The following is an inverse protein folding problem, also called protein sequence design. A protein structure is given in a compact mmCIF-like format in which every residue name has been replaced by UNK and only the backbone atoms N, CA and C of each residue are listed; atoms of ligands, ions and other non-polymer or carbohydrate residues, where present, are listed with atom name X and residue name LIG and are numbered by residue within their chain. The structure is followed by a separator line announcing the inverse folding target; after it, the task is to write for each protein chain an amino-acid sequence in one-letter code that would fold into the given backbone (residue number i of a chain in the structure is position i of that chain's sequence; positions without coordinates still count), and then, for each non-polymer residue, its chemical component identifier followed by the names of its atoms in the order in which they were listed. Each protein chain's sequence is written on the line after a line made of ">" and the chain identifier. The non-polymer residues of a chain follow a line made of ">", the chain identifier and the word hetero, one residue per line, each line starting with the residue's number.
data_IF_558772061785
#
_entry.id   IF_558772061785
#
_cell.length_a   1.000
_cell.length_b   1.000
_cell.length_c   1.000
_cell.angle_alpha   90.00
_cell.angle_beta   90.00
_cell.angle_gamma   90.00
#
_symmetry.space_group_name_H-M   'P 1'
#
loop_
_entity.id
_entity.type
_entity.pdbx_description
1 polymer ?
#
# COMPACT_ATOMS: atom_id res chain seq x y z
N UNK A 1 70.72 -12.93 -36.32
CA UNK A 1 70.70 -11.78 -37.48
C UNK A 1 68.72 -11.04 -36.64
N UNK A 2 69.67 -10.17 -35.74
CA UNK A 2 69.50 -8.90 -36.18
C UNK A 2 68.25 -8.15 -36.37
N UNK A 3 67.58 -7.75 -34.98
CA UNK A 3 67.07 -6.23 -34.63
C UNK A 3 67.96 -5.12 -34.89
N UNK A 4 67.22 -4.54 -35.59
CA UNK A 4 66.93 -3.19 -34.26
C UNK A 4 66.26 -2.07 -34.86
N UNK A 5 65.22 -1.11 -33.87
CA UNK A 5 65.48 -0.25 -32.97
C UNK A 5 63.94 0.04 -32.93
N UNK A 6 63.46 0.38 -31.80
CA UNK A 6 63.88 1.19 -30.28
C UNK A 6 63.78 3.05 -30.77
N UNK A 7 63.18 4.08 -30.59
CA UNK A 7 63.19 5.26 -29.00
C UNK A 7 62.45 6.39 -29.76
N UNK A 8 61.40 7.05 -28.45
CA UNK A 8 62.15 7.81 -27.26
C UNK A 8 60.70 8.40 -26.45
N UNK A 9 60.49 8.34 -25.59
CA UNK A 9 61.35 9.22 -24.01
C UNK A 9 60.54 10.78 -24.34
N UNK A 10 59.83 11.35 -23.34
CA UNK A 10 60.49 12.45 -22.54
C UNK A 10 58.85 12.72 -22.16
N UNK A 11 58.29 12.34 -20.93
CA UNK A 11 58.89 12.73 -19.59
C UNK A 11 59.41 14.37 -19.64
N UNK A 12 58.33 15.33 -18.79
CA UNK A 12 59.20 15.72 -17.15
C UNK A 12 58.09 16.90 -16.72
N UNK A 13 57.10 17.42 -16.17
CA UNK A 13 57.59 17.58 -14.45
C UNK A 13 57.47 19.03 -14.20
N UNK A 14 56.41 18.89 -13.12
CA UNK A 14 56.31 20.06 -12.04
C UNK A 14 56.38 21.24 -11.57
N UNK A 15 56.31 22.52 -11.67
CA UNK A 15 56.20 22.99 -9.90
C UNK A 15 55.01 23.53 -9.63
N UNK A 16 54.67 23.02 -8.15
CA UNK A 16 54.58 23.16 -6.86
C UNK A 16 54.56 24.72 -6.02
N UNK A 17 54.37 24.42 -5.39
CA UNK A 17 54.43 25.82 -4.03
C UNK A 17 53.75 27.39 -3.72
N UNK A 18 53.34 27.58 -2.92
CA UNK A 18 52.99 27.01 -1.77
C UNK A 18 52.11 28.30 -0.59
N UNK A 19 51.50 27.57 0.21
CA UNK A 19 51.36 28.32 1.23
C UNK A 19 51.08 30.05 1.71
N UNK A 20 50.05 30.49 1.97
CA UNK A 20 50.85 31.23 3.31
C UNK A 20 48.97 31.04 4.83
N UNK A 21 49.43 30.90 5.84
CA UNK A 21 48.52 30.83 6.75
C UNK A 21 47.99 32.39 7.21
N UNK A 22 46.53 32.65 7.95
CA UNK A 22 46.29 33.88 8.44
C UNK A 22 45.00 33.99 8.91
N UNK A 23 44.87 33.47 10.26
CA UNK A 23 44.24 33.93 11.12
C UNK A 23 44.87 34.91 11.75
N UNK A 24 44.41 35.98 12.76
CA UNK A 24 42.96 35.51 13.83
C UNK A 24 41.91 36.90 14.20
N UNK A 25 40.96 36.59 14.90
CA UNK A 25 39.89 37.22 16.13
C UNK A 25 38.59 38.08 15.73
N UNK A 26 38.09 37.60 16.38
CA UNK A 26 37.31 38.52 17.15
C UNK A 26 35.50 38.40 16.52
N UNK A 27 34.31 38.66 16.68
CA UNK A 27 33.82 39.13 17.66
C UNK A 27 32.64 37.25 17.92
N UNK A 28 32.11 37.32 19.42
CA UNK A 28 30.91 36.63 19.86
C UNK A 28 30.10 37.35 19.55
N UNK A 29 29.10 37.03 19.74
CA UNK A 29 27.38 37.49 19.79
C UNK A 29 26.39 36.56 19.83
N UNK A 30 26.17 36.11 21.55
CA UNK A 30 25.50 35.39 21.99
C UNK A 30 23.76 36.06 21.36
N UNK A 31 22.63 35.54 20.78
CA UNK A 31 21.67 36.04 20.85
C UNK A 31 20.78 35.01 21.74
N UNK A 32 20.55 34.94 22.79
CA UNK A 32 19.83 33.49 23.42
C UNK A 32 18.09 34.13 23.70
N UNK A 33 17.38 33.45 23.24
CA UNK A 33 15.72 33.58 23.30
C UNK A 33 15.37 32.66 24.04
N UNK A 34 14.92 33.27 24.84
CA UNK A 34 13.81 32.29 26.43
C UNK A 34 12.66 31.54 25.47
N UNK A 35 12.01 30.78 26.28
CA UNK A 35 11.08 30.39 26.50
C UNK A 35 10.03 30.80 27.29
N UNK A 36 8.99 31.20 27.33
CA UNK A 36 8.24 31.71 28.49
C UNK A 36 7.14 30.10 28.54
N UNK A 37 6.92 29.98 29.85
CA UNK A 37 6.50 29.36 30.60
C UNK A 37 5.74 30.42 31.32
N UNK A 38 4.23 30.15 31.09
CA UNK A 38 2.98 30.65 32.20
C UNK A 38 2.00 29.72 32.22
N UNK A 39 1.74 29.53 34.00
CA UNK A 39 0.73 28.97 34.17
C UNK A 39 0.38 30.04 35.17
N UNK A 40 -1.26 29.84 35.41
CA UNK A 40 -2.21 29.81 35.95
C UNK A 40 -3.09 31.89 35.75
N UNK A 41 -4.22 31.24 35.24
CA UNK A 41 -5.57 31.95 36.15
C UNK A 41 -6.40 31.42 36.32
N UNK A 42 -7.33 30.59 37.40
CA UNK A 42 -8.69 30.17 37.06
C UNK A 42 -9.30 31.17 37.41
N UNK A 43 -10.94 31.49 36.97
CA UNK A 43 -11.72 31.70 36.95
C UNK A 43 -13.06 31.07 37.41
N UNK A 44 -14.22 30.86 38.08
CA UNK A 44 -15.32 30.47 37.89
C UNK A 44 -16.62 30.70 37.80
N UNK A 45 -17.16 30.63 36.46
CA UNK A 45 -18.29 31.23 36.27
C UNK A 45 -19.37 30.25 36.49
N UNK A 46 -20.55 30.55 36.72
CA UNK A 46 -21.38 29.92 37.06
C UNK A 46 -22.52 29.25 36.23
N UNK A 47 -22.95 27.73 36.02
CA UNK A 47 -23.94 27.30 35.38
C UNK A 47 -25.69 28.68 35.08
N UNK A 48 -26.39 28.28 33.62
CA UNK A 48 -27.61 28.06 34.05
C UNK A 48 -27.72 27.07 32.86
N UNK A 49 -28.52 26.12 33.85
CA UNK A 49 -29.74 25.10 32.67
C UNK A 49 -31.05 25.80 31.72
N UNK A 50 -30.49 24.42 31.01
CA UNK A 50 -31.91 24.24 30.07
C UNK A 50 -32.32 25.04 28.66
N UNK A 51 -32.24 24.21 28.18
CA UNK A 51 -33.04 24.20 26.54
C UNK A 51 -32.55 23.00 25.59
N UNK A 52 -33.76 21.83 25.51
CA UNK A 52 -33.11 20.56 24.74
C UNK A 52 -33.36 20.72 23.14
N UNK A 53 -32.35 19.67 23.02
CA UNK A 53 -32.65 18.32 21.88
C UNK A 53 -31.98 17.52 21.99
N UNK A 54 -31.91 16.33 22.97
CA UNK A 54 -31.74 15.18 22.61
C UNK A 54 -31.88 14.48 21.16
N UNK A 55 -30.85 15.08 20.55
CA UNK A 55 -30.38 14.34 19.09
C UNK A 55 -30.34 12.97 19.41
N UNK A 56 -30.94 12.26 19.17
CA UNK A 56 -30.92 10.76 19.17
C UNK A 56 -29.45 10.49 18.16
N UNK A 57 -28.97 9.83 19.24
CA UNK A 57 -27.67 9.01 18.97
C UNK A 57 -28.48 8.34 17.58
N UNK A 58 -27.76 7.96 16.06
CA UNK A 58 -28.37 7.29 15.54
C UNK A 58 -27.09 6.31 15.68
N UNK A 59 -27.86 4.82 15.51
CA UNK A 59 -26.90 3.78 15.71
C UNK A 59 -26.76 3.78 14.62
N UNK A 60 -24.96 4.26 14.45
CA UNK A 60 -24.13 3.96 13.15
C UNK A 60 -24.13 2.40 12.43
N UNK A 61 -24.84 1.63 12.51
CA UNK A 61 -25.06 0.39 11.57
C UNK A 61 -25.21 0.62 10.51
N UNK A 62 -24.17 -0.72 9.59
CA UNK A 62 -23.44 -0.52 8.41
C UNK A 62 -25.02 -0.97 7.49
N UNK A 63 -25.37 -0.46 6.15
CA UNK A 63 -26.60 -1.03 5.96
C UNK A 63 -26.75 -2.07 5.42
N UNK A 64 -27.88 -2.48 5.46
CA UNK A 64 -27.83 -4.24 5.33
C UNK A 64 -27.68 -4.74 3.54
N UNK A 65 -27.46 -5.74 3.54
CA UNK A 65 -27.42 -6.02 2.55
C UNK A 65 -28.88 -6.13 1.37
N UNK A 66 -29.10 -5.59 -0.04
CA UNK A 66 -30.11 -5.74 -0.58
C UNK A 66 -30.86 -6.73 -0.96
N UNK A 67 -29.60 -8.11 -0.93
CA UNK A 67 -30.51 -9.17 -1.42
C UNK A 67 -29.07 -10.23 -0.91
N UNK A 68 -29.92 -11.51 -0.93
CA UNK A 68 -28.66 -12.79 -0.43
C UNK A 68 -27.56 -12.80 -2.02
N UNK A 69 -26.30 -12.48 -1.45
CA UNK A 69 -25.42 -11.99 -2.45
C UNK A 69 -24.79 -13.65 -2.93
N UNK A 70 -24.55 -13.34 -4.67
CA UNK A 70 -24.56 -14.26 -4.98
C UNK A 70 -23.17 -15.01 -5.19
N UNK A 71 -22.86 -16.10 -4.90
CA UNK A 71 -20.98 -16.68 -4.74
C UNK A 71 -20.18 -16.06 -5.85
N UNK A 72 -20.40 -15.07 -6.61
CA UNK A 72 -19.26 -14.87 -7.94
C UNK A 72 -19.44 -13.42 -7.20
N UNK A 73 -20.68 -12.58 -6.42
CA UNK A 73 -19.99 -11.26 -5.88
C UNK A 73 -19.86 -11.52 -4.52
N UNK A 74 -19.54 -12.41 -3.98
CA UNK A 74 -19.06 -12.26 -2.23
C UNK A 74 -18.55 -12.22 -1.88
N UNK A 75 -17.13 -11.58 -2.80
CA UNK A 75 -15.60 -11.16 -2.43
C UNK A 75 -15.98 -9.71 -3.89
N UNK A 76 -15.68 -8.69 -3.61
CA UNK A 76 -15.17 -7.73 -4.20
C UNK A 76 -13.56 -7.17 -4.50
N UNK A 77 -12.89 -6.67 -5.20
CA UNK A 77 -12.16 -6.21 -5.26
C UNK A 77 -12.16 -4.32 -5.27
N UNK A 78 -11.88 -3.42 -4.38
CA UNK A 78 -11.96 -2.03 -4.99
C UNK A 78 -10.28 -1.53 -4.80
N UNK A 79 -9.69 -0.77 -6.16
CA UNK A 79 -8.70 -0.47 -6.23
C UNK A 79 -8.26 0.97 -7.01
N UNK A 80 -7.34 1.61 -5.92
CA UNK A 80 -7.02 2.87 -6.63
C UNK A 80 -6.07 2.55 -7.65
N UNK A 81 -6.33 3.83 -8.68
CA UNK A 81 -5.59 3.00 -9.93
C UNK A 81 -4.97 4.29 -10.23
N UNK A 82 -3.75 4.95 -11.04
CA UNK A 82 -3.39 5.66 -11.93
C UNK A 82 -2.77 5.16 -13.06
N UNK A 83 -2.55 5.60 -14.17
CA UNK A 83 -1.49 5.64 -15.35
C UNK A 83 -0.65 4.08 -15.16
N UNK A 84 -1.52 3.21 -14.69
CA UNK A 84 -1.02 1.68 -14.73
C UNK A 84 -1.72 0.73 -15.07
N UNK A 85 -2.20 0.89 -16.84
CA UNK A 85 -3.21 -0.01 -17.65
C UNK A 85 -2.05 -1.10 -17.64
N UNK A 86 -1.08 -1.17 -17.79
CA UNK A 86 -0.07 -2.18 -18.41
C UNK A 86 0.47 -3.29 -17.00
N UNK A 87 -0.15 -2.48 -15.84
CA UNK A 87 0.24 -3.91 -14.90
C UNK A 87 -1.36 -4.44 -14.98
N UNK A 88 -2.59 -3.62 -15.01
CA UNK A 88 -3.51 -4.46 -14.72
C UNK A 88 -4.23 -5.87 -15.25
N UNK A 89 -3.59 -6.42 -16.30
CA UNK A 89 -3.81 -7.12 -17.45
C UNK A 89 -3.43 -8.46 -15.90
N UNK A 90 -1.98 -8.90 -15.63
CA UNK A 90 -1.64 -9.64 -14.88
C UNK A 90 -2.09 -9.66 -13.22
N UNK A 91 -2.53 -8.45 -12.74
CA UNK A 91 -3.53 -8.38 -11.83
C UNK A 91 -4.72 -9.12 -11.78
N UNK A 92 -5.51 -9.25 -13.17
CA UNK A 92 -6.83 -9.32 -13.26
C UNK A 92 -6.83 -11.27 -13.54
N UNK A 93 -5.52 -11.26 -14.23
CA UNK A 93 -5.96 -12.84 -14.52
C UNK A 93 -5.79 -13.81 -13.40
N UNK A 94 -4.41 -13.07 -12.58
CA UNK A 94 -3.99 -13.47 -10.81
C UNK A 94 -5.06 -13.91 -10.31
N UNK A 95 -6.08 -12.46 -10.11
CA UNK A 95 -7.20 -12.93 -9.02
C UNK A 95 -8.29 -13.41 -9.84
N UNK A 96 -8.56 -13.22 -10.61
CA UNK A 96 -9.84 -13.98 -11.64
C UNK A 96 -9.38 -15.52 -11.89
N UNK A 97 -8.32 -15.90 -12.37
CA UNK A 97 -8.56 -17.61 -12.22
C UNK A 97 -7.85 -18.32 -11.53
N UNK A 98 -6.81 -17.63 -10.40
CA UNK A 98 -6.00 -18.30 -9.37
C UNK A 98 -6.88 -18.27 -8.17
N UNK A 99 -7.48 -17.11 -7.61
CA UNK A 99 -8.28 -16.69 -6.76
C UNK A 99 -9.70 -16.47 -6.39
N UNK A 100 -10.09 -16.60 -7.57
CA UNK A 100 -11.85 -17.10 -7.86
C UNK A 100 -12.08 -15.58 -7.89
N UNK A 101 -12.19 -14.43 -8.09
CA UNK A 101 -12.67 -13.01 -7.76
C UNK A 101 -13.18 -12.66 -9.08
N UNK A 102 -14.57 -12.11 -8.78
CA UNK A 102 -15.71 -12.11 -10.18
C UNK A 102 -15.34 -11.10 -10.08
N UNK A 103 -15.24 -9.62 -8.92
CA UNK A 103 -15.77 -8.54 -8.98
C UNK A 103 -14.28 -7.45 -9.08
N UNK A 104 -14.02 -6.73 -9.98
CA UNK A 104 -12.91 -5.50 -10.01
C UNK A 104 -13.78 -4.39 -9.83
N UNK A 105 -13.60 -3.24 -8.82
CA UNK A 105 -13.82 -1.63 -8.74
C UNK A 105 -12.67 -1.07 -8.76
N UNK A 106 -12.33 -0.77 -10.29
CA UNK A 106 -11.12 -0.03 -10.48
C UNK A 106 -11.20 1.44 -10.71
N UNK A 107 -10.57 2.09 -9.54
CA UNK A 107 -11.12 3.72 -8.87
C UNK A 107 -10.16 4.36 -9.83
N UNK A 108 -9.96 4.85 -11.30
CA UNK A 108 -9.20 5.51 -11.75
C UNK A 108 -8.93 7.04 -11.07
N UNK A 109 -7.55 7.31 -11.05
CA UNK A 109 -7.62 8.44 -9.95
C UNK A 109 -6.77 9.11 -12.18
N UNK A 110 -7.50 9.50 -12.32
CA UNK A 110 -7.69 10.25 -13.44
C UNK A 110 -6.17 10.46 -14.36
N UNK A 111 -6.15 9.17 -14.67
CA UNK A 111 -5.30 8.75 -15.56
C UNK A 111 -4.88 9.26 -17.05
N UNK A 112 -3.63 9.57 -17.44
CA UNK A 112 -3.78 10.49 -18.66
C UNK A 112 -4.56 10.08 -19.48
N UNK A 113 -4.64 8.22 -20.06
CA UNK A 113 -5.31 7.60 -20.46
C UNK A 113 -6.17 6.81 -19.34
N UNK A 114 -7.61 7.38 -19.83
CA UNK A 114 -8.77 6.81 -19.36
C UNK A 114 -8.39 5.30 -19.43
N UNK A 115 -8.31 4.59 -18.21
CA UNK A 115 -7.94 3.23 -17.68
C UNK A 115 -9.30 2.20 -18.61
N UNK A 116 -10.25 2.52 -18.71
CA UNK A 116 -11.59 1.96 -19.34
C UNK A 116 -11.15 1.87 -20.73
N UNK A 117 -10.52 2.44 -21.36
CA UNK A 117 -9.94 2.69 -23.08
C UNK A 117 -8.57 2.28 -23.41
N UNK A 118 -7.94 2.43 -21.89
CA UNK A 118 -6.20 2.06 -22.16
C UNK A 118 -5.73 1.26 -23.08
N UNK A 119 -6.67 0.10 -22.88
CA UNK A 119 -6.24 -1.33 -23.30
C UNK A 119 -7.56 -1.98 -24.07
N UNK A 120 -7.69 -2.98 -25.46
CA UNK A 120 -8.79 -3.39 -25.73
C UNK A 120 -9.30 -4.64 -25.22
N UNK A 121 -8.01 -5.27 -24.07
CA UNK A 121 -8.21 -6.49 -23.66
C UNK A 121 -7.38 -6.51 -22.38
N UNK A 122 -8.08 -6.56 -21.30
CA UNK A 122 -7.98 -6.60 -19.96
C UNK A 122 -7.24 -7.87 -19.66
N UNK A 123 -7.49 -8.92 -20.65
CA UNK A 123 -7.45 -10.50 -20.01
C UNK A 123 -8.16 -11.38 -19.33
N UNK A 124 -9.52 -10.71 -18.92
CA UNK A 124 -10.38 -11.41 -18.44
C UNK A 124 -11.92 -10.48 -19.08
N UNK A 125 -12.99 -11.01 -18.80
CA UNK A 125 -14.01 -11.01 -19.50
C UNK A 125 -14.34 -9.53 -18.96
N UNK A 126 -15.02 -8.42 -19.62
CA UNK A 126 -15.30 -7.29 -19.17
C UNK A 126 -16.02 -7.02 -18.51
N UNK A 127 -17.66 -7.88 -18.35
CA UNK A 127 -18.13 -7.76 -17.54
C UNK A 127 -17.94 -8.11 -15.93
N UNK A 128 -16.76 -8.19 -15.63
CA UNK A 128 -16.22 -8.27 -14.26
C UNK A 128 -15.52 -7.46 -14.20
N UNK A 129 -15.62 -6.21 -14.40
CA UNK A 129 -14.56 -5.44 -14.49
C UNK A 129 -15.18 -3.59 -14.44
N UNK A 130 -15.37 -3.14 -13.68
CA UNK A 130 -16.42 -1.86 -13.28
C UNK A 130 -15.18 -0.50 -13.47
N UNK A 131 -14.95 0.11 -14.41
CA UNK A 131 -13.97 1.24 -14.06
C UNK A 131 -15.18 2.62 -13.71
N UNK A 132 -14.03 2.92 -12.30
CA UNK A 132 -14.60 3.89 -11.95
C UNK A 132 -13.95 5.27 -12.04
N UNK A 133 -14.14 6.25 -12.73
CA UNK A 133 -12.93 7.61 -12.79
C UNK A 133 -13.69 8.67 -12.21
N UNK A 134 -12.48 9.37 -11.15
CA UNK A 134 -12.72 10.50 -10.10
C UNK A 134 -13.20 11.99 -11.24
N UNK A 135 -13.83 12.87 -10.77
CA UNK A 135 -14.05 14.32 -11.50
C UNK A 135 -12.73 14.75 -11.13
N UNK A 136 -12.17 16.05 -11.88
CA UNK A 136 -11.07 16.92 -10.96
C UNK A 136 -11.14 17.71 -10.12
N UNK A 137 -12.31 17.46 -10.12
CA UNK A 137 -12.82 18.51 -8.49
C UNK A 137 -13.21 18.09 -7.12
N UNK A 138 -13.41 16.63 -7.40
CA UNK A 138 -13.59 15.94 -6.03
C UNK A 138 -12.70 16.17 -4.92
N UNK A 139 -11.23 16.64 -5.09
CA UNK A 139 -10.07 17.01 -4.34
C UNK A 139 -11.13 18.09 -2.88
N UNK A 140 -11.73 17.44 -1.96
CA UNK A 140 -11.89 17.74 -0.64
C UNK A 140 -10.03 18.44 0.13
N UNK A 141 -10.17 19.57 0.02
CA UNK A 141 -8.96 20.15 0.24
C UNK A 141 -8.47 19.58 2.07
N UNK A 142 -6.95 18.97 2.28
CA UNK A 142 -7.04 18.17 3.08
C UNK A 142 -7.01 16.93 3.62
N UNK A 143 -7.86 16.38 2.64
CA UNK A 143 -7.88 14.46 2.60
C UNK A 143 -7.28 14.18 1.81
N UNK A 144 -6.78 12.87 2.11
CA UNK A 144 -5.71 11.91 0.97
C UNK A 144 -6.67 11.54 -0.17
N UNK A 145 -6.29 11.23 -1.41
CA UNK A 145 -7.20 11.14 -2.04
C UNK A 145 -7.12 9.49 -2.14
N UNK A 146 -6.35 8.45 -2.04
CA UNK A 146 -6.44 7.47 -1.69
C UNK A 146 -7.90 6.96 -0.79
N UNK A 147 -8.21 7.75 0.39
CA UNK A 147 -8.95 7.38 1.05
C UNK A 147 -10.95 7.91 0.68
N UNK A 148 -10.59 9.06 0.14
CA UNK A 148 -11.68 9.62 -0.51
C UNK A 148 -12.18 8.78 -1.74
N UNK A 149 -10.69 8.25 -2.74
CA UNK A 149 -11.55 7.06 -3.61
C UNK A 149 -12.00 6.08 -2.90
N UNK A 150 -11.21 5.46 -1.54
CA UNK A 150 -11.85 3.72 -1.05
C UNK A 150 -13.03 4.05 -0.30
N UNK A 151 -13.74 6.07 -0.44
CA UNK A 151 -14.71 6.35 0.71
C UNK A 151 -15.74 5.65 -0.56
N UNK A 152 -15.51 6.60 -1.79
CA UNK A 152 -16.55 6.80 -2.78
C UNK A 152 -17.10 5.17 -3.13
N UNK A 153 -16.09 4.28 -3.52
CA UNK A 153 -16.13 2.85 -4.03
C UNK A 153 -16.91 2.35 -2.89
N UNK A 154 -16.54 2.35 -1.49
CA UNK A 154 -17.80 1.81 -0.22
C UNK A 154 -18.98 2.41 -0.43
N UNK A 155 -19.51 3.92 -0.90
CA UNK A 155 -20.61 4.26 -0.86
C UNK A 155 -21.27 3.23 -2.26
N UNK A 156 -20.70 3.63 -3.38
CA UNK A 156 -20.75 2.84 -4.77
C UNK A 156 -21.34 1.51 -4.36
N UNK A 157 -20.53 0.55 -4.14
CA UNK A 157 -20.52 -0.91 -3.79
C UNK A 157 -20.92 -1.66 -2.82
N UNK A 158 -20.63 -1.02 -1.76
CA UNK A 158 -21.04 -2.05 -0.56
C UNK A 158 -22.16 -2.96 -0.35
N UNK A 159 -22.81 -2.43 -0.94
CA UNK A 159 -24.65 -3.04 -0.51
C UNK A 159 -24.64 -4.46 -1.57
N UNK A 160 -23.46 -4.71 -2.66
CA UNK A 160 -23.80 -5.91 -3.13
C UNK A 160 -22.75 -6.77 -3.31
N UNK A 161 -22.03 -6.64 -2.11
CA UNK A 161 -20.52 -7.73 -1.37
C UNK A 161 -20.92 -7.80 0.18
N UNK A 162 -20.67 -8.99 0.20
CA UNK A 162 -20.14 -9.62 1.63
C UNK A 162 -18.80 -8.78 1.85
N UNK A 163 -17.70 -9.37 1.22
CA UNK A 163 -16.38 -8.57 1.26
C UNK A 163 -16.43 -7.76 0.51
N UNK A 164 -15.07 -6.96 0.62
CA UNK A 164 -14.11 -6.34 -0.26
C UNK A 164 -12.80 -6.27 0.51
N UNK A 165 -11.88 -6.18 -0.78
CA UNK A 165 -10.46 -6.27 -0.67
C UNK A 165 -10.28 -4.89 -1.18
N UNK A 166 -9.69 -3.98 -0.24
CA UNK A 166 -9.06 -3.00 -0.42
C UNK A 166 -7.43 -3.28 -0.65
N UNK A 167 -6.80 -3.42 -1.87
CA UNK A 167 -5.44 -3.35 -1.95
C UNK A 167 -5.18 -2.70 -3.45
N UNK A 168 -3.79 -2.46 -3.48
CA UNK A 168 -3.14 -1.69 -5.09
C UNK A 168 -3.00 -2.91 -6.32
N UNK A 169 -2.87 -1.82 -7.19
CA UNK A 169 -2.75 -2.94 -8.68
C UNK A 169 -1.37 -3.24 -8.51
N UNK A 170 -0.38 -3.26 -7.55
CA UNK A 170 0.99 -4.09 -7.93
C UNK A 170 0.85 -5.23 -5.86
N UNK A 171 -0.55 -5.05 -5.76
CA UNK A 171 -0.24 -6.61 -4.68
C UNK A 171 -0.99 -7.72 -5.17
N UNK A 172 -0.50 -8.63 -4.65
CA UNK A 172 -1.45 -9.88 -5.05
C UNK A 172 -1.64 -11.02 -3.69
N UNK A 173 -3.19 -11.40 -4.01
CA UNK A 173 -3.15 -12.34 -3.09
C UNK A 173 -2.61 -13.57 -3.25
N UNK A 174 -2.37 -14.36 -2.57
CA UNK A 174 -2.14 -15.96 -2.44
C UNK A 174 -2.42 -16.46 -1.63
N UNK A 175 -3.52 -17.60 -1.53
CA UNK A 175 -3.82 -18.65 -0.48
C UNK A 175 -2.33 -19.66 -0.24
N UNK A 176 -2.01 -19.69 0.94
CA UNK A 176 -0.62 -20.20 1.21
C UNK A 176 -1.43 -21.50 2.18
N UNK A 177 -2.07 -21.76 2.25
CA UNK A 177 -2.03 -22.75 3.11
C UNK A 177 -2.75 -24.19 2.20
N UNK A 178 -2.85 -23.89 0.78
CA UNK A 178 -2.81 -25.24 -0.44
C UNK A 178 -4.39 -26.01 -0.53
N UNK A 179 -5.17 -26.01 0.78
CA UNK A 179 -6.72 -26.79 0.74
C UNK A 179 -7.56 -25.78 1.34
N UNK A 180 -7.36 -24.39 1.31
CA UNK A 180 -8.27 -23.16 1.83
C UNK A 180 -8.61 -22.28 0.64
N UNK A 181 -9.77 -22.23 -0.16
CA UNK A 181 -9.96 -20.36 -0.97
C UNK A 181 -10.16 -19.31 -0.04
N UNK A 182 -9.91 -18.54 -0.46
CA UNK A 182 -10.33 -16.83 0.10
C UNK A 182 -11.69 -16.83 0.85
N UNK A 183 -12.51 -17.77 0.31
CA UNK A 183 -13.84 -17.65 0.20
C UNK A 183 -13.93 -18.36 1.90
N UNK A 184 -13.51 -19.86 1.41
CA UNK A 184 -14.03 -20.89 2.87
C UNK A 184 -13.53 -19.86 4.11
N UNK A 185 -11.98 -19.27 4.11
CA UNK A 185 -11.21 -18.70 5.08
C UNK A 185 -12.38 -17.25 5.45
N UNK A 186 -12.90 -16.42 4.47
CA UNK A 186 -13.85 -14.86 5.44
C UNK A 186 -14.93 -16.07 5.60
N UNK A 187 -15.71 -16.83 5.02
CA UNK A 187 -16.40 -17.39 5.56
C UNK A 187 -16.36 -18.71 7.10
N UNK A 188 -15.31 -18.34 7.80
CA UNK A 188 -15.03 -18.90 8.84
C UNK A 188 -14.54 -17.94 9.97
N UNK A 189 -14.59 -16.50 9.29
CA UNK A 189 -14.50 -15.43 10.26
C UNK A 189 -15.56 -14.92 10.46
N UNK A 190 -16.81 -14.92 9.30
CA UNK A 190 -18.75 -14.56 9.49
C UNK A 190 -18.75 -15.53 10.47
N UNK A 191 -18.27 -16.34 11.21
CA UNK A 191 -19.00 -16.96 12.55
C UNK A 191 -18.40 -16.41 13.74
N UNK A 192 -17.81 -15.48 13.63
CA UNK A 192 -17.44 -14.38 14.59
C UNK A 192 -18.13 -13.01 14.36
N UNK A 193 -19.01 -12.68 15.08
CA UNK A 193 -19.48 -11.30 15.12
C UNK A 193 -18.60 -10.57 15.40
N UNK A 194 -17.66 -10.28 16.31
CA UNK A 194 -16.84 -9.61 16.66
C UNK A 194 -15.93 -9.25 15.25
N UNK A 195 -15.55 -9.85 14.36
CA UNK A 195 -14.93 -9.67 13.13
C UNK A 195 -15.40 -8.96 11.64
N UNK A 196 -14.52 -7.74 11.35
CA UNK A 196 -14.80 -7.04 10.59
C UNK A 196 -14.13 -6.78 9.74
N UNK A 197 -12.54 -6.90 9.88
CA UNK A 197 -11.83 -7.14 8.68
C UNK A 197 -10.68 -8.36 8.72
N UNK A 198 -10.12 -8.76 7.65
CA UNK A 198 -8.86 -9.29 7.55
C UNK A 198 -7.52 -8.55 7.01
N UNK A 199 -6.59 -8.34 8.24
CA UNK A 199 -5.51 -7.45 7.72
C UNK A 199 -4.57 -8.48 7.83
N UNK A 200 -4.05 -8.55 5.93
CA UNK A 200 -3.14 -9.31 5.71
C UNK A 200 -1.80 -8.65 5.56
N UNK A 201 -0.49 -9.64 6.17
CA UNK A 201 1.28 -9.09 6.12
C UNK A 201 1.20 -8.96 4.57
N UNK A 202 2.10 -7.76 3.99
CA UNK A 202 2.60 -7.88 3.06
C UNK A 202 3.57 -8.59 2.75
N UNK A 203 3.93 -9.22 1.79
CA UNK A 203 5.38 -9.99 1.40
C UNK A 203 6.08 -9.03 0.06
N UNK A 204 6.91 -8.13 0.68
CA UNK A 204 7.48 -6.79 -0.21
C UNK A 204 8.59 -7.80 -0.93
N UNK A 205 8.22 -7.53 -2.43
CA UNK A 205 9.13 -8.18 -3.46
C UNK A 205 10.20 -6.76 -3.71
N UNK A 206 11.42 -7.67 -4.30
CA UNK A 206 12.48 -6.11 -4.33
C UNK A 206 12.78 -6.41 -6.09
N UNK A 207 13.33 -5.45 -6.66
CA UNK A 207 13.93 -5.54 -8.30
C UNK A 207 14.47 -6.78 -8.75
N UNK A 208 14.92 -7.60 -7.75
CA UNK A 208 15.46 -9.38 -7.99
C UNK A 208 17.22 -8.55 -9.35
N UNK A 209 16.90 -7.30 -8.79
CA UNK A 209 17.92 -6.72 -9.79
C UNK A 209 17.76 -6.70 -11.04
N UNK A 210 16.46 -6.41 -11.68
CA UNK A 210 15.98 -5.89 -12.95
C UNK A 210 16.01 -4.47 -12.70
N UNK A 211 16.17 -3.94 -13.92
CA UNK A 211 16.82 -2.63 -14.57
C UNK A 211 15.69 -1.95 -15.38
N UNK A 212 14.88 -3.13 -16.22
CA UNK A 212 14.04 -2.95 -17.08
C UNK A 212 12.47 -3.62 -16.95
N UNK A 213 11.13 -3.26 -17.53
CA UNK A 213 10.28 -3.95 -17.13
C UNK A 213 10.48 -5.24 -17.66
N UNK A 214 10.33 -6.21 -17.08
CA UNK A 214 9.98 -7.61 -17.66
C UNK A 214 8.41 -8.45 -18.21
N UNK A 215 8.28 -9.01 -18.89
CA UNK A 215 6.92 -9.70 -19.48
C UNK A 215 5.99 -10.08 -18.03
N UNK A 216 6.36 -10.45 -17.29
CA UNK A 216 5.44 -10.87 -16.02
C UNK A 216 6.46 -10.49 -15.06
N UNK A 217 5.81 -9.63 -13.93
CA UNK A 217 6.39 -9.06 -12.90
C UNK A 217 6.25 -10.12 -11.40
N UNK A 218 5.05 -11.11 -11.47
CA UNK A 218 5.21 -12.14 -10.62
C UNK A 218 6.02 -13.28 -10.71
N UNK A 219 6.87 -13.71 -12.57
CA UNK A 219 7.41 -14.71 -12.56
C UNK A 219 8.93 -14.04 -12.51
N UNK A 220 9.32 -12.74 -12.74
CA UNK A 220 10.59 -11.81 -12.73
C UNK A 220 11.09 -11.32 -11.50
N UNK A 221 10.22 -11.16 -10.74
CA UNK A 221 10.61 -10.51 -9.33
C UNK A 221 10.31 -11.25 -7.99
N UNK A 222 11.75 -12.39 -8.19
CA UNK A 222 11.37 -13.32 -7.47
C UNK A 222 12.06 -13.68 -6.15
N UNK A 223 12.34 -12.59 -5.55
CA UNK A 223 13.44 -12.18 -3.80
C UNK A 223 12.36 -11.15 -3.30
N UNK A 224 12.41 -11.53 -2.11
CA UNK A 224 11.50 -10.28 -1.28
C UNK A 224 12.63 -10.02 -0.32
N UNK A 225 11.94 -9.12 0.72
CA UNK A 225 12.66 -8.74 2.04
C UNK A 225 12.81 -9.73 2.89
N UNK A 226 13.53 -9.34 4.08
CA UNK A 226 13.72 -10.62 4.81
C UNK A 226 12.88 -9.89 6.04
N UNK A 227 11.49 -11.20 6.82
CA UNK A 227 10.84 -10.61 7.70
C UNK A 227 11.33 -10.07 8.89
N UNK A 228 12.77 -9.86 9.43
CA UNK A 228 13.37 -9.89 10.58
C UNK A 228 12.79 -10.26 11.61
N UNK A 229 13.08 -11.86 11.32
CA UNK A 229 12.22 -13.09 12.53
C UNK A 229 13.00 -12.52 14.06
N UNK A 230 14.26 -12.01 13.71
CA UNK A 230 15.38 -11.96 15.15
C UNK A 230 14.38 -10.72 16.31
N UNK A 231 13.79 -10.13 15.33
CA UNK A 231 12.92 -8.89 16.46
C UNK A 231 11.48 -9.20 15.86
N UNK A 232 10.70 -10.47 16.03
CA UNK A 232 9.28 -10.63 15.47
C UNK A 232 9.04 -9.73 14.03
N UNK A 233 9.97 -9.42 13.28
CA UNK A 233 9.32 -8.59 12.40
C UNK A 233 9.26 -7.06 12.50
N UNK A 234 9.40 -6.45 13.86
CA UNK A 234 9.55 -5.21 13.91
C UNK A 234 10.28 -4.21 12.89
N UNK A 235 11.55 -4.67 12.07
CA UNK A 235 12.05 -3.71 11.95
C UNK A 235 11.59 -3.82 9.75
N UNK A 236 10.76 -5.09 9.67
CA UNK A 236 10.45 -5.41 8.33
C UNK A 236 9.17 -4.38 7.76
N UNK A 237 9.39 -3.69 6.37
CA UNK A 237 8.11 -3.63 5.82
C UNK A 237 7.07 -4.31 5.83
N UNK A 238 7.71 -5.42 5.48
CA UNK A 238 6.43 -6.57 5.68
C UNK A 238 5.42 -6.87 6.86
N UNK A 239 5.68 -6.22 8.04
CA UNK A 239 4.97 -6.06 9.09
C UNK A 239 3.53 -4.87 8.51
N UNK A 240 3.52 -4.43 7.44
CA UNK A 240 2.95 -3.59 6.69
C UNK A 240 1.00 -4.72 6.38
N UNK A 241 0.21 -4.23 6.40
CA UNK A 241 -1.00 -5.25 5.92
C UNK A 241 -2.01 -4.50 5.09
N UNK A 242 -2.84 -4.90 4.18
CA UNK A 242 -4.06 -4.64 3.84
C UNK A 242 -5.22 -5.28 3.95
N UNK A 243 -6.33 -4.44 4.48
CA UNK A 243 -7.53 -4.75 4.72
C UNK A 243 -8.66 -5.61 3.27
N UNK A 244 -8.81 -7.05 3.90
CA UNK A 244 -10.19 -7.09 3.00
C UNK A 244 -11.54 -6.83 4.25
N UNK A 245 -12.05 -6.34 3.81
CA UNK A 245 -13.38 -5.92 5.15
C UNK A 245 -14.84 -6.07 4.70
N UNK A 246 -14.81 -6.68 5.86
CA UNK A 246 -16.88 -6.87 6.06
C UNK A 246 -17.71 -6.19 5.67
N UNK A 247 -18.47 -6.03 4.82
CA UNK A 247 -19.17 -4.71 4.25
C UNK A 247 -20.10 -4.32 5.51
N UNK A 248 -20.82 -5.21 5.93
CA UNK A 248 -21.82 -4.87 6.93
C UNK A 248 -21.24 -4.72 8.05
N UNK A 249 -19.78 -4.40 8.46
CA UNK A 249 -19.19 -3.71 9.56
C UNK A 249 -18.42 -2.40 9.30
N UNK A 250 -18.31 -2.27 7.72
CA UNK A 250 -17.05 -1.10 7.11
C UNK A 250 -18.09 0.01 7.76
N UNK A 251 -17.47 1.21 7.95
CA UNK A 251 -17.88 2.59 8.13
C UNK A 251 -17.09 3.48 7.71
N UNK A 252 -15.98 3.34 7.48
CA UNK A 252 -15.09 4.08 6.52
C UNK A 252 -13.85 3.92 6.82
N UNK A 253 -12.75 4.35 5.78
CA UNK A 253 -11.40 3.94 5.44
C UNK A 253 -10.77 4.85 6.47
N UNK A 254 -10.09 4.11 7.88
CA UNK A 254 -9.18 5.01 8.32
C UNK A 254 -7.98 5.46 7.94
N UNK A 255 -7.24 4.63 7.34
CA UNK A 255 -5.93 5.04 5.91
C UNK A 255 -6.02 3.53 5.32
N UNK A 256 -4.79 3.76 4.05
CA UNK A 256 -5.16 2.61 3.20
C UNK A 256 -4.59 1.36 3.71
N UNK A 257 -4.60 1.11 5.24
CA UNK A 257 -4.55 -0.22 5.20
C UNK A 257 -5.51 -0.68 6.51
N UNK A 258 -6.12 0.33 7.10
CA UNK A 258 -6.94 -0.26 8.47
C UNK A 258 -8.55 0.42 8.05
N UNK A 259 -9.95 -0.08 8.79
CA UNK A 259 -10.82 0.67 8.76
C UNK A 259 -11.58 1.27 10.34
N UNK A 260 -12.42 1.39 10.19
CA UNK A 260 -13.53 2.43 11.00
C UNK A 260 -14.41 1.20 11.07
N UNK A 261 -15.00 0.41 11.73
CA UNK A 261 -15.56 -0.86 12.07
C UNK A 261 -16.68 -0.27 13.21
N UNK A 262 -17.91 -0.78 12.65
CA UNK A 262 -19.33 -0.79 13.88
C UNK A 262 -19.25 -1.75 14.68
N UNK A 263 -19.96 -1.11 15.78
CA UNK A 263 -20.33 -2.52 16.60
C UNK A 263 -19.55 -3.30 17.45
N UNK A 264 -18.38 -2.28 17.39
CA UNK A 264 -17.16 -3.09 18.60
C UNK A 264 -16.12 -4.21 17.52
N UNK A 265 -16.98 -4.24 16.10
CA UNK A 265 -15.73 -5.05 15.27
C UNK A 265 -14.28 -4.72 15.33
N UNK A 266 -13.66 -6.18 15.21
CA UNK A 266 -12.08 -5.51 15.15
C UNK A 266 -11.80 -6.03 13.69
N UNK A 267 -10.34 -5.46 13.38
CA UNK A 267 -9.47 -5.94 12.25
C UNK A 267 -8.80 -7.06 12.88
N UNK A 268 -8.85 -8.46 11.94
CA UNK A 268 -7.57 -9.62 12.67
C UNK A 268 -6.47 -10.19 11.77
N UNK A 269 -5.44 -10.60 12.11
CA UNK A 269 -5.12 -11.29 11.20
C UNK A 269 -5.75 -12.54 10.50
N UNK A 270 -4.61 -13.61 9.88
CA UNK A 270 -4.86 -14.75 9.45
C UNK A 270 -5.58 -15.89 10.66
N UNK A 271 -5.23 -15.59 11.94
CA UNK A 271 -5.09 -16.63 13.08
C UNK A 271 -6.52 -15.68 13.78
N UNK A 272 -6.93 -15.06 13.85
CA UNK A 272 -8.16 -14.03 14.52
C UNK A 272 -7.47 -13.07 15.26
N UNK A 273 -6.24 -13.11 15.17
CA UNK A 273 -5.31 -12.39 16.33
C UNK A 273 -5.96 -11.23 16.40
N UNK A 274 -6.44 -9.92 16.82
CA UNK A 274 -6.65 -8.77 16.89
C UNK A 274 -5.29 -7.84 16.47
N UNK A 275 -5.60 -7.07 15.41
CA UNK A 275 -5.09 -5.90 14.89
C UNK A 275 -4.93 -4.45 15.76
N UNK A 276 -4.40 -3.77 16.27
CA UNK A 276 -4.68 -2.75 17.19
C UNK A 276 -3.71 -1.33 16.89
N UNK A 277 -3.02 -1.50 15.62
CA UNK A 277 -2.00 -0.15 15.11
C UNK A 277 -2.58 0.03 13.45
N UNK A 278 -2.40 1.44 13.08
CA UNK A 278 -2.55 1.94 12.04
C UNK A 278 -2.56 0.95 11.04
N UNK A 279 -1.35 0.45 10.60
CA UNK A 279 -0.79 0.35 8.87
C UNK A 279 -0.14 -0.98 9.39
N UNK A 280 0.24 -2.04 10.83
CA UNK A 280 1.31 -2.92 11.12
C UNK A 280 0.70 -4.03 11.73
N UNK A 281 0.67 -5.31 11.62
CA UNK A 281 0.86 -6.48 12.62
C UNK A 281 2.17 -7.24 12.29
N UNK A 282 2.57 -7.49 13.44
CA UNK A 282 3.45 -8.14 14.12
C UNK A 282 3.23 -9.12 15.56
N UNK A 283 4.11 -10.16 15.53
CA UNK A 283 4.59 -11.40 14.39
C UNK A 283 4.16 -11.91 13.45
N UNK A 284 4.94 -11.41 12.24
CA UNK A 284 4.09 -11.81 10.93
C UNK A 284 3.94 -12.80 10.57
N UNK A 285 2.96 -12.99 9.81
CA UNK A 285 2.01 -14.17 9.47
C UNK A 285 1.49 -14.11 8.41
N UNK A 286 1.93 -15.83 7.81
CA UNK A 286 1.11 -16.16 6.40
C UNK A 286 1.15 -17.17 5.88
N UNK A 287 0.50 -17.80 6.78
CA UNK A 287 0.87 -19.50 6.83
C UNK A 287 -1.00 -20.01 5.78
N UNK A 288 -1.64 -19.22 5.51
CA UNK A 288 -3.23 -19.40 5.19
C UNK A 288 -3.24 -18.02 4.28
N UNK A 289 -2.81 -17.06 4.48
CA UNK A 289 -2.89 -15.77 3.11
C UNK A 289 -1.43 -15.12 2.90
N UNK A 290 -1.35 -14.61 2.21
CA UNK A 290 0.13 -13.31 1.75
C UNK A 290 -0.81 -12.57 0.74
N UNK A 291 0.14 -11.40 1.04
CA UNK A 291 -0.44 -10.24 0.11
C UNK A 291 1.06 -9.98 -0.66
N UNK A 292 1.15 -10.54 -1.70
CA UNK A 292 2.77 -10.19 -2.35
C UNK A 292 2.42 -8.95 -2.96
N UNK A 293 3.42 -7.96 -3.05
CA UNK A 293 3.85 -6.57 -3.03
C UNK A 293 5.16 -5.83 -3.71
N UNK A 294 4.59 -5.83 -4.98
CA UNK A 294 5.32 -5.30 -6.43
C UNK A 294 5.64 -4.03 -5.84
N UNK A 295 5.71 -3.23 -4.91
CA UNK A 295 6.18 -1.77 -4.69
C UNK A 295 6.97 -1.29 -5.86
N UNK A 296 8.60 -1.86 -5.67
CA UNK A 296 9.41 -1.22 -6.71
C UNK A 296 9.59 -1.46 -8.00
N UNK A 297 9.36 -3.00 -7.81
CA UNK A 297 9.00 -3.71 -9.59
C UNK A 297 10.86 -2.80 -10.20
N UNK A 298 10.89 -2.96 -11.12
CA UNK A 298 12.55 -2.66 -12.08
C UNK A 298 12.24 -1.35 -11.97
N UNK A 299 13.57 -1.18 -12.23
CA UNK A 299 14.32 -0.04 -12.13
C UNK A 299 13.36 1.16 -12.88
N UNK A 300 13.36 0.70 -14.47
CA UNK A 300 12.37 1.77 -14.79
C UNK A 300 10.92 1.76 -14.31
N UNK A 301 10.13 1.00 -14.26
CA UNK A 301 9.38 1.15 -13.49
C UNK A 301 9.12 1.78 -12.31
N UNK A 302 10.27 1.97 -11.21
CA UNK A 302 10.09 2.50 -10.33
C UNK A 302 10.26 4.25 -10.86
N UNK A 303 11.14 4.18 -11.78
CA UNK A 303 11.03 5.77 -12.31
C UNK A 303 9.87 6.46 -13.33
N UNK A 304 9.10 5.47 -13.60
CA UNK A 304 8.07 5.51 -13.96
C UNK A 304 7.12 5.98 -12.99
N UNK A 305 6.96 5.24 -11.44
CA UNK A 305 6.28 5.65 -10.86
C UNK A 305 6.47 6.98 -9.70
N UNK A 306 8.43 7.28 -9.17
CA UNK A 306 8.00 8.64 -8.74
C UNK A 306 7.27 9.84 -9.84
N UNK A 307 7.70 9.48 -11.01
CA UNK A 307 7.03 11.03 -11.90
C UNK A 307 5.61 10.77 -11.88
N UNK A 308 4.61 9.45 -11.99
CA UNK A 308 3.34 9.21 -11.76
C UNK A 308 3.14 10.02 -10.42
N UNK A 309 3.60 9.91 -9.28
CA UNK A 309 2.50 10.13 -8.12
C UNK A 309 2.23 9.34 -7.47
N UNK A 310 1.37 9.61 -6.45
CA UNK A 310 0.37 8.13 -5.85
C UNK A 310 -1.19 9.22 -4.97
N UNK A 311 -1.89 8.30 -4.87
CA UNK A 311 -2.93 8.71 -4.44
C UNK A 311 -2.66 9.09 -2.21
N UNK A 312 -1.75 8.75 -1.91
CA UNK A 312 -1.51 8.68 -0.49
C UNK A 312 -0.53 10.37 -0.19
N UNK A 313 -0.82 11.29 -1.59
CA UNK A 313 -0.27 12.39 -1.22
C UNK A 313 1.51 12.37 -0.57
N UNK A 314 1.79 11.21 -0.47
CA UNK A 314 3.30 10.94 -0.30
C UNK A 314 4.00 10.02 -0.95
N UNK A 315 4.83 11.02 -2.27
CA UNK A 315 5.58 10.59 -3.08
C UNK A 315 6.68 9.54 -3.17
N UNK A 316 6.58 8.44 -3.32
CA UNK A 316 7.98 7.27 -3.34
C UNK A 316 8.74 7.83 -3.78
N UNK A 317 9.83 7.99 -3.32
CA UNK A 317 11.32 8.49 -3.59
C UNK A 317 12.45 7.73 -3.42
N UNK A 318 13.72 8.47 -3.75
CA UNK A 318 15.12 7.38 -3.94
C UNK A 318 14.97 6.68 -2.26
N UNK A 319 14.57 7.36 -1.50
CA UNK A 319 15.06 7.19 0.09
C UNK A 319 13.90 5.57 0.10
N UNK A 320 13.04 5.69 -0.54
CA UNK A 320 11.89 4.54 -0.13
C UNK A 320 12.50 3.52 -1.12
N UNK A 321 13.21 3.44 -2.37
CA UNK A 321 14.27 2.44 -3.42
C UNK A 321 15.15 2.30 -2.45
N UNK A 322 16.02 3.09 -2.05
CA UNK A 322 17.33 2.24 -0.85
C UNK A 322 16.62 1.49 0.55
N UNK A 323 15.59 1.90 0.72
CA UNK A 323 15.03 0.89 1.78
C UNK A 323 14.45 -0.59 1.22
N UNK A 324 13.75 -0.54 0.22
CA UNK A 324 13.30 -1.97 -0.25
C UNK A 324 14.73 -3.08 -0.96
N UNK A 325 15.42 -1.63 -1.58
CA UNK A 325 16.36 -2.83 -2.19
C UNK A 325 18.27 -3.13 -1.53
N UNK A 326 18.56 -1.94 -0.64
CA UNK A 326 19.30 -1.42 0.05
C UNK A 326 19.52 -1.91 1.85
N UNK A 327 18.68 -1.39 2.44
CA UNK A 327 18.78 -1.25 4.02
C UNK A 327 18.20 -2.79 4.31
N UNK A 328 17.46 -3.93 3.90
CA UNK A 328 17.24 -4.77 4.48
C UNK A 328 17.86 -6.44 3.87
N UNK A 329 17.92 -7.26 3.96
CA UNK A 329 18.20 -8.51 3.21
C UNK A 329 16.72 -9.09 2.57
N UNK A 330 17.93 -9.56 1.91
CA UNK A 330 16.55 -10.27 0.92
C UNK A 330 16.58 -11.69 1.21
N UNK A 331 15.73 -12.25 0.63
CA UNK A 331 15.50 -13.74 0.47
C UNK A 331 14.68 -14.32 -0.64
N UNK A 332 14.84 -15.39 -1.35
CA UNK A 332 14.15 -16.00 -2.40
C UNK A 332 12.98 -16.45 -2.38
N UNK A 333 11.87 -15.73 -2.96
CA UNK A 333 10.80 -15.27 -3.14
C UNK A 333 9.92 -16.12 -4.32
N UNK A 334 9.90 -17.45 -4.84
CA UNK A 334 9.58 -17.55 -5.95
C UNK A 334 8.01 -17.84 -6.11
N UNK A 335 7.26 -18.07 -4.71
CA UNK A 335 6.19 -18.70 -4.84
C UNK A 335 5.18 -17.98 -5.70
N UNK A 336 5.50 -16.63 -5.97
CA UNK A 336 4.02 -15.96 -7.39
C UNK A 336 4.35 -17.11 -8.65
N UNK A 337 5.52 -17.17 -9.17
CA UNK A 337 5.93 -18.11 -10.60
C UNK A 337 5.55 -19.05 -10.85
N UNK A 338 4.96 -20.15 -9.88
CA UNK A 338 4.08 -21.05 -10.05
C UNK A 338 2.70 -20.50 -11.25
N UNK A 339 2.20 -19.47 -10.85
CA UNK A 339 1.03 -18.92 -11.82
C UNK A 339 1.43 -18.30 -12.91
N UNK A 340 0.12 -18.73 -13.95
CA UNK A 340 0.61 -18.12 -15.39
C UNK A 340 -0.20 -16.72 -15.11
N UNK A 341 0.72 -15.67 -15.81
CA UNK A 341 0.52 -14.42 -15.73
C UNK A 341 -0.82 -13.93 -16.62
#
# INVERSE_FOLDING_TARGET
>A
MTNPKRRRKKKDEKSKSENHQGEPKGTKEKVSTKKPDSKAQAEKVVDPQKGGNEKSVATDEAPALDKPVPPEDYVAFCVAVKDQARDLPEFFIHHYHHIGIRRFYIMDDRSEKPLSTALKDYGIPSEWITFESQAQYDRAGGQSEQLSIYTRCLNLHRTKHTWMAFIDADEFIEMTAGNETLQDLLREFEKHEDIGALAMNWRMHTSSGLKTRPESARKAFVECNWDDEEHDGQGSHNRHVKSIVRMSKAQAPRGPHMWYLANGAKSVGEHMDPVTTEAWRWPITRNRIALHHYAGKSREEYEEKMLRGNAMDDPKTEAFWNSLEHDQPHVPCPEMAKYNP
#
